data_IF_675498304291
#
_entry.id   IF_675498304291
#
_cell.length_a   1.000
_cell.length_b   1.000
_cell.length_c   1.000
_cell.angle_alpha   90.00
_cell.angle_beta   90.00
_cell.angle_gamma   90.00
#
_symmetry.space_group_name_H-M   'P 1'
#
loop_
_entity.id
_entity.type
_entity.pdbx_description
1 polymer ?
#
# COMPACT_ATOMS: atom_id res chain seq x y z
N UNK A 1 -10.32 47.58 41.29
CA UNK A 1 -10.52 47.20 40.39
C UNK A 1 -10.00 46.62 39.89
N UNK A 2 -10.45 45.29 39.90
CA UNK A 2 -9.28 43.91 39.24
C UNK A 2 -9.76 43.60 38.13
N UNK A 3 -8.64 43.41 36.59
CA UNK A 3 -9.26 42.58 35.59
C UNK A 3 -8.94 41.56 35.91
N UNK A 4 -9.52 40.40 35.67
CA UNK A 4 -9.75 38.99 35.16
C UNK A 4 -8.48 38.67 33.74
N UNK A 5 -7.67 37.73 34.17
CA UNK A 5 -7.22 37.42 32.67
C UNK A 5 -8.07 35.80 32.32
N UNK A 6 -8.41 35.93 31.30
CA UNK A 6 -8.79 34.46 30.52
C UNK A 6 -7.95 33.69 30.01
N UNK A 7 -7.85 32.46 30.62
CA UNK A 7 -6.98 31.29 30.41
C UNK A 7 -7.29 31.10 28.53
N UNK A 8 -6.25 30.47 28.07
CA UNK A 8 -6.60 30.33 26.58
C UNK A 8 -6.65 28.44 27.14
N UNK A 9 -7.33 28.21 25.67
CA UNK A 9 -8.26 26.59 25.84
C UNK A 9 -7.29 25.76 24.84
N UNK A 10 -6.31 26.10 24.76
CA UNK A 10 -4.83 25.28 23.56
C UNK A 10 -4.70 23.94 24.57
N UNK A 11 -5.16 22.89 24.25
CA UNK A 11 -4.41 21.84 24.82
C UNK A 11 -3.17 21.64 24.45
N UNK A 12 -2.38 21.16 25.26
CA UNK A 12 -0.87 20.82 25.04
C UNK A 12 -1.09 19.34 24.23
N UNK A 13 -0.51 19.48 22.88
CA UNK A 13 0.03 18.27 22.28
C UNK A 13 0.05 16.99 22.87
N UNK A 14 -0.58 15.85 22.29
CA UNK A 14 -0.02 14.42 23.02
C UNK A 14 1.30 14.60 23.29
N UNK A 15 1.93 13.59 23.70
CA UNK A 15 3.23 13.33 24.74
C UNK A 15 3.04 12.32 22.98
N UNK A 16 4.91 12.56 22.70
CA UNK A 16 5.61 11.36 22.06
C UNK A 16 5.05 9.91 22.47
N UNK A 17 4.75 9.27 22.03
CA UNK A 17 4.75 7.77 22.37
C UNK A 17 5.89 7.64 23.01
N UNK A 18 5.75 7.10 24.21
CA UNK A 18 6.77 6.35 25.20
C UNK A 18 7.13 5.16 24.60
N UNK A 19 8.35 5.30 24.14
CA UNK A 19 9.39 3.45 24.11
C UNK A 19 9.19 3.02 25.47
N UNK A 20 8.16 1.39 25.06
CA UNK A 20 8.52 1.00 26.41
C UNK A 20 9.53 -0.03 25.91
N UNK A 21 10.45 0.47 26.33
CA UNK A 21 11.67 -0.61 26.87
C UNK A 21 11.44 -1.70 27.43
N UNK A 22 10.76 -2.68 26.95
CA UNK A 22 10.45 -4.20 27.15
C UNK A 22 12.28 -4.40 27.58
N UNK A 23 12.14 -4.41 29.28
CA UNK A 23 13.61 -4.34 29.96
C UNK A 23 13.32 -6.17 30.40
N UNK A 24 14.58 -6.63 29.34
CA UNK A 24 14.49 -8.17 29.70
C UNK A 24 13.80 -8.85 28.40
N UNK A 25 13.26 -8.29 27.14
CA UNK A 25 13.29 -8.91 25.87
C UNK A 25 14.58 -9.92 25.16
N UNK A 26 14.26 -10.47 24.56
CA UNK A 26 15.81 -10.97 24.13
C UNK A 26 15.35 -12.56 23.32
N UNK A 27 16.04 -12.68 22.15
CA UNK A 27 15.91 -13.57 21.01
C UNK A 27 15.49 -14.72 21.18
N UNK A 28 16.22 -15.54 22.47
CA UNK A 28 15.42 -16.71 22.85
C UNK A 28 14.14 -17.11 23.38
N UNK A 29 13.89 -15.74 23.82
CA UNK A 29 12.31 -15.58 24.79
C UNK A 29 11.45 -15.29 23.14
N UNK A 30 11.81 -14.30 22.46
CA UNK A 30 10.99 -14.25 21.03
C UNK A 30 10.61 -15.52 20.06
N UNK A 31 11.74 -16.01 19.91
CA UNK A 31 11.66 -17.21 19.05
C UNK A 31 11.37 -18.31 19.77
N UNK A 32 11.35 -18.56 21.15
CA UNK A 32 10.61 -19.87 22.07
C UNK A 32 9.05 -19.73 21.94
N UNK A 33 8.74 -18.28 21.93
CA UNK A 33 7.16 -18.23 21.73
C UNK A 33 6.81 -18.47 20.20
N UNK A 34 7.56 -18.26 19.19
CA UNK A 34 7.50 -18.51 17.60
C UNK A 34 7.57 -19.95 17.36
N UNK A 35 8.19 -20.72 18.00
CA UNK A 35 8.62 -21.78 17.74
C UNK A 35 7.24 -23.14 18.43
N UNK A 36 6.70 -22.39 20.06
CA UNK A 36 5.80 -22.86 20.52
C UNK A 36 4.80 -22.18 19.82
N UNK A 37 4.40 -21.65 18.92
CA UNK A 37 3.19 -21.55 18.19
C UNK A 37 2.06 -20.74 19.35
N UNK A 38 3.17 -19.66 19.87
CA UNK A 38 2.17 -18.77 20.82
C UNK A 38 2.49 -17.42 20.24
N UNK A 39 1.46 -16.65 20.46
CA UNK A 39 1.98 -15.13 20.15
C UNK A 39 2.44 -14.68 20.66
N UNK A 40 3.37 -13.51 20.14
CA UNK A 40 4.54 -12.79 21.23
C UNK A 40 3.61 -11.73 21.93
N UNK A 41 4.19 -11.68 22.92
CA UNK A 41 3.99 -10.54 24.12
C UNK A 41 4.06 -9.41 23.58
N UNK A 42 3.04 -8.43 23.44
CA UNK A 42 3.28 -6.87 23.49
C UNK A 42 4.35 -6.46 23.47
N UNK A 43 4.92 -5.63 22.32
CA UNK A 43 6.38 -4.82 22.62
C UNK A 43 7.35 -5.55 21.92
N UNK A 44 7.02 -7.27 21.85
CA UNK A 44 7.98 -7.90 21.32
C UNK A 44 8.17 -8.06 19.82
N UNK A 45 7.09 -7.97 19.39
CA UNK A 45 7.65 -7.75 17.62
C UNK A 45 8.30 -6.55 17.19
N UNK A 46 7.39 -5.66 18.00
CA UNK A 46 8.22 -3.85 18.45
C UNK A 46 9.51 -4.35 18.35
N UNK A 47 10.12 -4.69 19.53
CA UNK A 47 11.38 -5.09 19.91
C UNK A 47 12.37 -5.99 18.94
N UNK A 48 11.75 -6.88 18.66
CA UNK A 48 12.68 -7.54 17.22
C UNK A 48 12.70 -6.96 16.03
N UNK A 49 12.08 -6.40 15.63
CA UNK A 49 12.03 -5.49 14.05
C UNK A 49 12.97 -4.09 14.60
N UNK A 50 12.62 -3.30 15.96
CA UNK A 50 14.06 -2.39 16.08
C UNK A 50 15.30 -3.02 16.09
N UNK A 51 15.42 -4.58 16.62
CA UNK A 51 16.53 -4.98 16.21
C UNK A 51 17.18 -5.14 15.07
N UNK A 52 16.52 -5.91 13.83
CA UNK A 52 16.43 -5.67 12.55
C UNK A 52 16.70 -4.31 11.94
N UNK A 53 15.90 -3.62 12.01
CA UNK A 53 15.92 -2.10 11.82
C UNK A 53 17.22 -1.43 12.20
N UNK A 54 18.09 -1.58 13.25
CA UNK A 54 19.20 -0.67 13.73
C UNK A 54 20.14 -2.01 13.30
N UNK A 55 20.12 -2.92 12.74
CA UNK A 55 21.01 -4.03 12.25
C UNK A 55 21.58 -4.65 13.26
N UNK A 56 21.19 -4.61 14.86
CA UNK A 56 21.59 -5.51 16.08
C UNK A 56 21.62 -7.12 15.46
N UNK A 57 20.25 -7.26 14.98
CA UNK A 57 20.14 -8.60 14.58
C UNK A 57 21.13 -9.52 13.71
N UNK A 58 21.28 -10.78 14.20
CA UNK A 58 21.94 -11.55 12.71
C UNK A 58 21.10 -12.46 11.69
N UNK A 59 21.87 -12.75 11.08
CA UNK A 59 20.91 -12.99 9.73
C UNK A 59 19.98 -14.35 10.15
N UNK A 60 20.92 -15.08 11.01
CA UNK A 60 20.33 -16.27 11.39
C UNK A 60 18.82 -15.57 11.98
N UNK A 61 19.17 -14.97 12.67
CA UNK A 61 18.07 -14.50 14.01
C UNK A 61 16.81 -13.60 13.24
N UNK A 62 17.04 -13.07 11.96
CA UNK A 62 16.13 -12.48 11.23
C UNK A 62 14.99 -13.55 10.60
N UNK A 63 16.30 -14.42 9.68
CA UNK A 63 15.51 -15.78 9.15
C UNK A 63 14.87 -16.77 10.21
N UNK A 64 14.82 -16.80 10.87
CA UNK A 64 14.10 -17.84 12.11
C UNK A 64 13.19 -16.95 12.43
N UNK A 65 13.09 -15.45 13.08
CA UNK A 65 11.81 -14.75 13.41
C UNK A 65 11.03 -14.57 11.83
N UNK A 66 11.36 -14.45 10.80
CA UNK A 66 10.51 -14.32 9.80
C UNK A 66 9.53 -15.59 9.23
N UNK A 67 10.47 -16.54 9.68
CA UNK A 67 9.96 -17.75 9.19
C UNK A 67 8.71 -18.29 9.94
N UNK A 68 9.49 -18.45 11.44
CA UNK A 68 8.45 -18.78 12.57
C UNK A 68 7.44 -17.98 12.91
N UNK A 69 7.29 -16.86 12.74
CA UNK A 69 6.65 -15.80 12.98
C UNK A 69 5.02 -16.07 11.58
N UNK A 70 5.76 -16.35 10.78
CA UNK A 70 4.64 -16.67 9.11
C UNK A 70 4.19 -18.04 9.23
N UNK A 71 4.59 -19.34 9.94
CA UNK A 71 4.48 -20.66 10.16
C UNK A 71 3.19 -20.46 10.82
N UNK A 72 3.41 -19.51 12.05
CA UNK A 72 2.80 -19.25 13.32
C UNK A 72 1.82 -18.90 12.77
N UNK A 73 1.45 -18.24 11.75
CA UNK A 73 0.39 -17.43 11.41
C UNK A 73 -0.02 -15.65 12.21
N UNK A 74 0.77 -14.61 11.75
CA UNK A 74 0.63 -13.79 12.52
C UNK A 74 -0.61 -12.97 13.25
N UNK A 75 -0.81 -12.45 14.21
CA UNK A 75 -2.01 -11.70 14.46
C UNK A 75 -1.63 -10.14 14.02
N UNK A 76 -2.80 -9.20 13.93
CA UNK A 76 -3.02 -8.16 13.63
C UNK A 76 -1.96 -7.31 14.14
N UNK A 77 -2.21 -7.27 16.05
CA UNK A 77 -0.84 -6.37 16.41
C UNK A 77 0.28 -7.04 16.31
N UNK A 78 0.82 -8.30 16.17
CA UNK A 78 1.94 -8.52 16.28
C UNK A 78 2.59 -7.88 14.79
N UNK A 79 1.90 -7.57 13.54
CA UNK A 79 2.19 -6.81 12.34
C UNK A 79 1.57 -5.57 12.45
N UNK A 80 1.05 -5.14 13.25
CA UNK A 80 0.66 -3.45 13.64
C UNK A 80 1.85 -3.27 14.28
N UNK A 81 2.48 -3.73 15.37
CA UNK A 81 3.68 -3.57 15.86
C UNK A 81 5.26 -3.63 15.01
N UNK A 82 5.29 -4.46 13.86
CA UNK A 82 6.55 -4.73 12.98
C UNK A 82 6.45 -3.26 12.32
N UNK A 83 5.17 -3.07 11.26
CA UNK A 83 4.83 -1.99 10.76
C UNK A 83 4.98 -0.75 11.06
N UNK A 84 4.35 -0.09 12.24
CA UNK A 84 4.79 0.90 13.51
C UNK A 84 6.29 1.33 13.41
N UNK A 85 7.72 0.51 14.20
CA UNK A 85 8.83 0.10 14.18
C UNK A 85 9.61 0.88 12.85
N UNK A 86 8.87 -0.06 11.57
CA UNK A 86 9.63 0.41 10.34
C UNK A 86 9.00 1.86 9.86
N UNK A 87 8.04 2.40 10.17
CA UNK A 87 7.50 3.66 10.11
C UNK A 87 8.52 4.39 11.13
N UNK A 88 8.60 3.89 11.74
CA UNK A 88 9.73 5.30 12.98
C UNK A 88 10.94 5.11 12.73
N UNK A 89 11.77 3.70 11.85
CA UNK A 89 12.71 4.06 11.04
C UNK A 89 12.92 4.99 9.67
N UNK A 90 11.87 5.20 9.52
CA UNK A 90 11.34 5.93 8.01
C UNK A 90 12.08 7.14 7.60
N UNK A 91 12.68 7.55 6.68
CA UNK A 91 12.53 8.89 6.70
C UNK A 91 10.83 9.64 6.42
N UNK A 92 10.64 10.49 7.53
CA UNK A 92 9.68 10.96 7.66
C UNK A 92 9.07 11.79 6.38
N UNK A 93 7.95 12.34 5.92
CA UNK A 93 7.62 13.22 5.02
C UNK A 93 7.05 14.75 5.86
N UNK A 94 7.27 15.36 5.30
CA UNK A 94 7.09 16.86 6.41
C UNK A 94 5.66 16.78 6.78
N UNK A 95 5.23 17.37 7.90
CA UNK A 95 4.15 17.23 8.98
C UNK A 95 3.28 17.98 8.19
N UNK A 96 1.72 17.84 8.31
CA UNK A 96 0.98 18.31 7.52
C UNK A 96 0.83 18.01 5.82
N UNK A 97 1.88 18.24 5.26
CA UNK A 97 2.20 18.18 3.89
C UNK A 97 1.04 17.65 2.99
N UNK A 98 0.75 16.64 3.64
CA UNK A 98 0.11 15.20 2.73
C UNK A 98 -1.52 15.51 3.00
N UNK A 99 -2.33 15.85 1.87
CA UNK A 99 -3.51 15.88 2.69
C UNK A 99 -4.28 14.32 3.23
N UNK A 100 -5.20 15.00 4.30
CA UNK A 100 -5.63 14.22 5.18
C UNK A 100 -6.21 12.77 4.32
N UNK A 101 -7.05 13.60 2.89
CA UNK A 101 -7.79 12.48 1.85
C UNK A 101 -7.03 12.03 0.87
N UNK A 102 -5.81 11.88 1.11
CA UNK A 102 -5.04 11.29 -0.33
C UNK A 102 -4.74 9.49 0.41
N UNK A 103 -4.94 8.93 -1.04
CA UNK A 103 -5.03 7.42 -0.96
C UNK A 103 -3.53 7.05 -1.19
N UNK A 104 -3.32 5.62 -1.09
CA UNK A 104 -2.15 4.71 -1.35
C UNK A 104 -3.15 3.68 -2.46
N UNK A 105 -2.44 3.11 -3.77
CA UNK A 105 -3.30 2.08 -4.34
C UNK A 105 -1.87 0.74 -4.86
N UNK A 106 -1.68 -0.23 -3.87
CA UNK A 106 -0.46 -1.05 -3.63
C UNK A 106 -0.86 -2.28 -3.01
N UNK A 107 -0.16 -3.03 -3.81
CA UNK A 107 -0.43 -4.62 -3.59
C UNK A 107 1.21 -4.80 -2.55
N UNK A 108 1.05 -6.37 -2.18
CA UNK A 108 1.72 -6.97 -1.87
C UNK A 108 3.06 -7.43 -2.66
N UNK A 109 2.86 -7.77 -3.65
CA UNK A 109 3.05 -8.50 -4.46
C UNK A 109 3.41 -10.09 -4.18
N UNK A 110 4.02 -10.72 -4.98
CA UNK A 110 4.57 -12.34 -4.57
C UNK A 110 3.13 -13.38 -4.69
N UNK A 111 2.42 -12.92 -5.78
CA UNK A 111 1.47 -13.46 -6.02
C UNK A 111 1.84 -14.84 -7.55
N UNK A 112 3.13 -14.36 -8.05
CA UNK A 112 3.55 -15.51 -9.23
C UNK A 112 3.01 -14.90 -10.75
N UNK A 113 2.64 -14.07 -10.67
CA UNK A 113 1.58 -14.02 -11.70
C UNK A 113 2.01 -12.51 -12.09
N UNK A 114 2.43 -12.28 -13.46
CA UNK A 114 3.54 -11.13 -14.09
C UNK A 114 2.45 -10.77 -14.58
N UNK A 115 1.78 -9.82 -14.28
CA UNK A 115 0.87 -9.29 -14.80
C UNK A 115 1.02 -7.80 -15.33
N UNK A 116 0.62 -7.10 -15.83
CA UNK A 116 0.94 -5.48 -16.04
C UNK A 116 1.22 -4.67 -14.73
N UNK A 117 1.95 -3.64 -14.74
CA UNK A 117 1.39 -2.75 -13.34
C UNK A 117 0.27 -2.10 -13.55
N UNK A 118 -1.03 -2.63 -12.85
CA UNK A 118 -1.95 -2.51 -12.64
C UNK A 118 -2.26 -1.01 -11.77
N UNK A 119 -1.62 -1.22 -10.44
CA UNK A 119 -1.83 -0.72 -9.54
C UNK A 119 -1.43 1.11 -9.80
N UNK A 120 -0.15 0.51 -10.71
CA UNK A 120 0.73 1.99 -11.22
C UNK A 120 -0.13 2.72 -12.22
N UNK A 121 -0.98 1.89 -13.16
CA UNK A 121 -1.99 2.39 -14.02
C UNK A 121 -2.89 3.16 -13.13
N UNK A 122 -3.62 2.44 -11.92
CA UNK A 122 -4.71 2.99 -11.36
C UNK A 122 -4.49 3.69 -10.54
N UNK A 123 -3.48 4.26 -9.93
CA UNK A 123 -3.18 5.02 -9.40
C UNK A 123 -2.61 6.79 -10.24
N UNK A 124 -2.06 6.34 -11.68
CA UNK A 124 -2.06 7.65 -12.35
C UNK A 124 -3.63 8.07 -12.51
N UNK A 125 -4.88 7.09 -12.93
CA UNK A 125 -6.06 7.21 -13.21
C UNK A 125 -7.07 8.08 -12.09
N UNK A 126 -6.69 7.28 -10.67
CA UNK A 126 -7.08 7.79 -9.42
C UNK A 126 -6.98 9.19 -9.43
N UNK A 127 -5.76 9.71 -9.68
CA UNK A 127 -5.26 11.14 -9.77
C UNK A 127 -5.92 11.84 -10.79
N UNK A 128 -5.90 11.10 -11.90
CA UNK A 128 -6.28 12.03 -12.94
C UNK A 128 -8.39 12.43 -12.75
N UNK A 129 -8.97 11.41 -11.85
CA UNK A 129 -10.14 11.71 -11.42
C UNK A 129 -10.36 12.47 -10.13
N UNK A 130 -9.49 13.40 -9.80
CA UNK A 130 -9.18 14.67 -9.06
C UNK A 130 -8.78 13.66 -7.42
N UNK A 131 -8.55 12.72 -7.36
CA UNK A 131 -8.27 12.03 -5.66
C UNK A 131 -6.95 12.20 -5.57
N UNK A 132 -6.41 12.68 -4.46
CA UNK A 132 -4.81 12.97 -4.21
C UNK A 132 -4.31 11.36 -3.89
N UNK A 133 -3.07 11.50 -4.74
CA UNK A 133 -2.52 10.13 -4.23
C UNK A 133 -0.95 10.15 -4.13
N UNK A 134 -1.13 9.41 -3.17
CA UNK A 134 0.88 9.02 -2.29
C UNK A 134 1.12 7.67 -2.43
N UNK A 135 1.40 7.17 -3.94
CA UNK A 135 2.02 5.59 -4.19
C UNK A 135 3.29 5.54 -3.16
N UNK A 136 3.13 4.25 -2.39
CA UNK A 136 4.51 3.58 -2.15
C UNK A 136 4.85 2.49 -2.61
N UNK A 137 5.64 2.62 -3.51
CA UNK A 137 6.05 1.59 -4.22
C UNK A 137 7.71 1.21 -4.14
N UNK A 138 8.34 -0.50 -4.67
CA UNK A 138 9.92 -0.68 -5.32
C UNK A 138 9.37 -1.04 -6.47
N UNK A 139 10.85 -1.84 -6.85
CA UNK A 139 11.27 -2.32 -7.34
C UNK A 139 10.96 -3.74 -7.72
N UNK A 140 10.85 -4.08 -8.74
CA UNK A 140 10.42 -6.01 -8.47
C UNK A 140 11.72 -6.53 -7.35
N UNK A 141 11.03 -7.28 -7.00
CA UNK A 141 11.45 -8.70 -6.26
C UNK A 141 11.77 -9.91 -6.85
N UNK A 142 10.87 -10.36 -7.44
CA UNK A 142 10.25 -12.02 -8.36
C UNK A 142 9.66 -11.34 -9.25
N UNK A 143 8.93 -10.50 -9.74
CA UNK A 143 7.95 -10.19 -11.16
C UNK A 143 9.59 -9.67 -12.23
N UNK A 144 9.37 -9.42 -13.09
CA UNK A 144 9.61 -8.99 -14.23
C UNK A 144 9.75 -7.74 -14.39
N UNK A 145 8.81 -6.99 -13.86
CA UNK A 145 8.52 -5.56 -13.71
C UNK A 145 8.54 -4.80 -12.22
N UNK A 146 8.39 -4.27 -11.27
CA UNK A 146 7.73 -3.15 -10.22
C UNK A 146 7.43 -2.60 -10.53
N UNK A 147 6.47 -1.67 -9.97
CA UNK A 147 5.66 -0.21 -10.15
C UNK A 147 7.01 0.61 -10.43
N UNK A 148 7.79 0.79 -9.77
CA UNK A 148 9.08 1.58 -9.81
C UNK A 148 9.74 1.50 -11.07
N UNK A 149 9.70 0.56 -11.65
CA UNK A 149 11.09 0.10 -12.82
C UNK A 149 9.89 0.31 -13.88
N UNK A 150 8.32 0.55 -13.54
CA UNK A 150 7.42 0.82 -15.25
C UNK A 150 7.42 2.51 -14.81
N UNK A 151 7.62 3.15 -13.84
CA UNK A 151 7.55 4.68 -13.62
C UNK A 151 8.54 5.29 -14.29
N UNK A 152 9.76 4.55 -13.97
CA UNK A 152 11.10 5.19 -15.07
C UNK A 152 10.94 5.10 -16.20
N UNK A 153 10.30 3.51 -16.80
CA UNK A 153 10.33 3.75 -18.14
C UNK A 153 9.24 4.12 -18.64
N UNK A 154 8.41 4.89 -18.08
CA UNK A 154 7.41 6.03 -18.15
C UNK A 154 8.33 7.58 -18.31
N UNK A 155 9.44 7.44 -17.77
CA UNK A 155 9.58 8.77 -17.49
C UNK A 155 9.73 9.74 -16.21
N UNK A 156 8.65 9.04 -14.91
CA UNK A 156 8.52 9.58 -13.99
C UNK A 156 10.09 9.73 -13.45
N UNK A 157 11.02 10.38 -12.57
CA UNK A 157 11.96 10.64 -11.89
C UNK A 157 11.32 9.78 -10.25
N UNK A 158 11.86 8.71 -9.96
CA UNK A 158 11.48 8.49 -9.28
C UNK A 158 12.32 8.33 -7.38
N UNK A 159 13.34 8.98 -7.63
CA UNK A 159 14.35 8.99 -6.28
C UNK A 159 14.24 10.10 -5.73
N UNK A 160 12.62 10.52 -5.70
CA UNK A 160 12.73 11.94 -5.01
C UNK A 160 12.48 11.92 -3.43
N UNK A 161 13.35 13.18 -2.69
CA UNK A 161 13.18 13.21 -0.97
C UNK A 161 11.45 13.20 -0.91
N UNK A 162 11.39 13.57 0.38
CA UNK A 162 10.17 14.04 0.91
C UNK A 162 9.88 15.18 0.68
N UNK A 163 10.43 16.49 0.47
CA UNK A 163 9.57 17.44 0.37
C UNK A 163 9.32 17.65 -1.77
N UNK A 164 10.20 16.94 -2.01
CA UNK A 164 10.17 17.01 -3.51
C UNK A 164 8.82 15.90 -4.22
N UNK A 165 8.83 14.83 -3.45
CA UNK A 165 7.33 14.18 -3.19
C UNK A 165 6.17 14.78 -2.75
N UNK A 166 6.12 15.68 -1.72
CA UNK A 166 4.94 16.58 -1.61
C UNK A 166 4.97 18.01 -2.36
N UNK A 167 5.72 18.55 -3.03
CA UNK A 167 5.68 19.15 -4.59
C UNK A 167 5.04 18.31 -5.14
N UNK A 168 5.17 17.45 -5.72
CA UNK A 168 4.84 16.69 -7.08
C UNK A 168 3.44 16.18 -7.07
N UNK A 169 2.48 16.25 -5.31
CA UNK A 169 1.12 15.64 -4.93
C UNK A 169 0.80 17.27 -4.80
N UNK A 170 1.37 18.03 -4.40
CA UNK A 170 0.46 19.36 -4.52
C UNK A 170 0.53 20.07 -6.00
N UNK A 171 1.53 20.05 -7.20
CA UNK A 171 1.34 20.43 -8.12
C UNK A 171 1.10 19.43 -9.02
N UNK A 172 0.84 18.16 -9.22
CA UNK A 172 0.31 17.16 -10.29
C UNK A 172 -1.02 16.21 -9.88
N UNK A 173 -0.91 16.45 -8.16
CA UNK A 173 -2.01 15.39 -7.58
C UNK A 173 -1.64 13.80 -7.42
N UNK A 174 -0.44 13.87 -7.78
CA UNK A 174 0.77 12.74 -7.26
C UNK A 174 2.14 12.36 -7.16
N UNK A 175 2.12 11.71 -6.10
CA UNK A 175 3.59 11.70 -5.53
C UNK A 175 3.79 10.14 -5.27
N UNK A 176 5.14 9.46 -5.52
CA UNK A 176 5.60 8.31 -5.61
C UNK A 176 7.22 8.47 -4.51
N UNK A 177 6.60 7.69 -2.94
CA UNK A 177 7.71 7.47 -2.12
C UNK A 177 8.12 5.80 -2.60
N UNK A 178 8.91 6.62 -2.85
CA UNK A 178 10.18 5.26 -3.58
C UNK A 178 11.04 4.03 -2.34
N UNK A 179 10.53 2.87 -2.06
CA UNK A 179 11.01 2.55 -0.78
C UNK A 179 11.97 2.32 -0.22
N UNK A 180 13.38 2.11 -0.98
CA UNK A 180 14.40 2.49 -0.70
C UNK A 180 14.90 3.56 -0.19
N UNK A 181 13.86 4.93 -0.63
CA UNK A 181 14.49 6.51 -0.40
C UNK A 181 14.32 6.68 1.06
N UNK A 182 12.76 6.04 1.10
CA UNK A 182 11.90 6.36 2.57
C UNK A 182 12.52 5.37 3.91
N UNK A 183 13.15 4.20 3.51
CA UNK A 183 13.32 2.88 4.49
C UNK A 183 14.85 2.19 4.46
N UNK A 184 15.55 3.04 4.11
CA UNK A 184 16.72 3.37 4.01
C UNK A 184 17.66 1.77 5.07
N UNK A 185 17.20 1.24 6.27
CA UNK A 185 17.40 0.37 7.42
C UNK A 185 16.79 -0.77 6.95
N UNK A 186 15.98 -0.60 6.17
CA UNK A 186 15.71 -2.35 5.49
C UNK A 186 16.27 -3.01 4.59
N UNK A 187 17.55 -2.71 4.70
CA UNK A 187 18.55 -3.30 3.78
C UNK A 187 19.12 -4.27 4.32
N UNK A 188 19.05 -4.43 5.98
CA UNK A 188 19.10 -5.19 6.67
C UNK A 188 18.35 -6.75 6.60
N UNK A 189 16.92 -6.35 6.36
CA UNK A 189 16.14 -7.51 6.31
C UNK A 189 15.99 -7.84 4.86
N UNK A 190 16.81 -7.30 3.90
CA UNK A 190 16.42 -7.32 2.09
C UNK A 190 17.37 -8.49 1.78
N UNK A 191 18.55 -8.34 2.62
CA UNK A 191 19.73 -9.05 1.94
C UNK A 191 19.25 -11.01 2.59
N UNK A 192 18.68 -10.83 4.02
CA UNK A 192 18.42 -12.59 4.42
C UNK A 192 17.01 -12.70 3.87
N UNK A 193 15.82 -11.87 3.09
CA UNK A 193 14.83 -11.73 2.57
C UNK A 193 15.01 -13.27 1.08
N UNK A 194 16.36 -12.15 0.61
CA UNK A 194 16.45 -13.35 -0.89
C UNK A 194 16.96 -14.10 -0.21
N UNK A 195 18.07 -14.74 0.80
CA UNK A 195 18.15 -15.85 0.97
C UNK A 195 17.74 -16.87 1.41
N UNK A 196 16.63 -16.46 2.13
CA UNK A 196 14.88 -17.37 2.24
C UNK A 196 14.71 -17.92 1.15
N UNK A 197 13.93 -17.03 0.37
CA UNK A 197 13.85 -16.86 -1.41
C UNK A 197 12.22 -17.52 -1.34
N UNK A 198 11.26 -17.32 0.61
CA UNK A 198 9.89 -17.70 -0.25
C UNK A 198 9.36 -16.51 0.95
N UNK A 199 7.91 -15.96 0.16
CA UNK A 199 7.54 -15.12 1.05
C UNK A 199 7.23 -15.59 2.83
N UNK A 200 6.92 -14.24 3.15
CA UNK A 200 7.44 -14.11 4.78
C UNK A 200 6.33 -13.23 5.32
N UNK A 201 5.77 -12.89 6.51
CA UNK A 201 5.37 -11.67 7.01
C UNK A 201 5.97 -10.49 6.59
N UNK A 202 7.38 -10.36 6.04
CA UNK A 202 7.62 -8.86 5.83
C UNK A 202 7.25 -8.43 4.20
N UNK A 203 6.59 -9.68 3.63
CA UNK A 203 5.86 -9.15 2.39
C UNK A 203 4.41 -8.58 2.42
N UNK A 204 3.92 -8.58 3.80
CA UNK A 204 2.82 -7.75 4.36
C UNK A 204 3.51 -6.25 4.49
N UNK A 205 4.35 -5.66 4.59
CA UNK A 205 5.04 -4.46 5.29
C UNK A 205 4.76 -3.58 4.37
N UNK A 206 4.92 -4.29 3.02
CA UNK A 206 5.25 -2.80 2.15
C UNK A 206 4.21 -2.09 2.05
N UNK A 207 2.70 -2.50 1.95
CA UNK A 207 1.38 -1.87 2.44
C UNK A 207 1.19 -1.07 3.06
N UNK A 208 1.90 -1.66 4.09
CA UNK A 208 1.49 -1.27 5.98
C UNK A 208 2.40 0.21 6.19
N UNK A 209 3.56 0.27 5.31
CA UNK A 209 4.69 1.39 5.75
C UNK A 209 4.94 2.34 5.15
N UNK A 210 3.77 3.00 4.42
CA UNK A 210 4.05 4.47 3.26
C UNK A 210 4.42 5.48 3.83
N UNK A 211 5.48 6.37 3.93
CA UNK A 211 5.71 6.88 4.80
C UNK A 211 4.59 7.41 4.92
N UNK A 212 4.18 8.82 4.08
CA UNK A 212 3.31 9.20 4.05
C UNK A 212 1.62 9.26 5.04
N UNK A 213 1.58 7.76 5.29
CA UNK A 213 0.17 7.55 5.98
C UNK A 213 -0.34 7.45 5.63
N UNK A 214 -1.06 7.58 4.50
CA UNK A 214 -2.46 7.76 3.56
C UNK A 214 -3.63 7.40 4.90
N UNK A 215 -4.64 8.03 4.61
CA UNK A 215 -5.59 7.39 5.76
C UNK A 215 -6.82 6.44 4.97
N UNK A 216 -6.63 6.20 3.54
CA UNK A 216 -7.60 5.44 2.76
C UNK A 216 -6.78 4.99 1.44
N UNK A 217 -7.39 3.88 0.82
CA UNK A 217 -6.42 3.00 -0.01
C UNK A 217 -7.36 1.72 -0.57
N UNK A 218 -6.54 1.41 -1.89
CA UNK A 218 -6.93 -0.49 -2.41
C UNK A 218 -5.20 -0.72 -2.11
N UNK A 219 -6.05 -1.59 -1.30
CA UNK A 219 -4.15 -2.28 -1.03
C UNK A 219 -4.68 -3.84 -1.28
N UNK A 220 -3.71 -4.51 -2.29
CA UNK A 220 -3.86 -5.85 -2.51
C UNK A 220 -2.79 -7.06 -1.65
N UNK A 221 -3.56 -8.08 -1.66
CA UNK A 221 -2.88 -9.17 -0.83
C UNK A 221 -2.80 -10.33 -1.55
N UNK A 222 -1.50 -10.77 -1.73
CA UNK A 222 -1.58 -11.93 -2.57
C UNK A 222 -1.62 -13.39 -1.57
N UNK A 223 -1.79 -13.02 -0.80
CA UNK A 223 -1.74 -14.03 0.63
C UNK A 223 -3.10 -14.31 1.06
N UNK A 224 -4.14 -14.51 0.87
CA UNK A 224 -5.52 -15.13 1.03
C UNK A 224 -5.54 -14.72 3.33
N UNK A 225 -4.83 -15.96 3.53
CA UNK A 225 -4.88 -15.89 4.58
C UNK A 225 -4.45 -15.22 5.54
N UNK A 226 -3.50 -14.40 4.81
CA UNK A 226 -3.28 -12.72 5.57
C UNK A 226 -3.69 -11.41 5.34
N UNK A 227 -4.82 -11.51 4.20
CA UNK A 227 -5.45 -10.26 4.11
C UNK A 227 -6.73 -9.64 5.12
N UNK A 228 -6.88 -10.83 6.18
CA UNK A 228 -7.55 -10.31 7.33
C UNK A 228 -6.79 -9.81 8.19
N UNK A 229 -5.20 -10.43 8.40
CA UNK A 229 -4.33 -9.61 9.59
C UNK A 229 -4.50 -8.17 8.70
N UNK A 230 -4.10 -8.09 7.51
CA UNK A 230 -3.82 -7.00 7.02
C UNK A 230 -4.73 -5.51 7.49
N UNK A 231 -5.87 -6.19 6.83
CA UNK A 231 -7.24 -5.44 6.98
C UNK A 231 -7.39 -4.99 8.73
N UNK A 232 -6.87 -6.31 9.85
CA UNK A 232 -6.98 -5.95 11.26
C UNK A 232 -6.10 -4.78 11.46
N UNK A 233 -4.76 -4.36 11.11
CA UNK A 233 -4.04 -3.45 10.99
C UNK A 233 -4.17 -2.35 10.72
N UNK A 234 -5.06 -2.04 9.92
CA UNK A 234 -5.65 -1.14 9.27
C UNK A 234 -6.89 -0.50 9.85
N UNK A 235 -7.71 -1.53 10.69
CA UNK A 235 -8.69 -1.36 11.08
C UNK A 235 -8.36 -0.39 12.88
N UNK A 236 -7.14 -0.90 13.18
CA UNK A 236 -6.62 -0.15 14.49
C UNK A 236 -5.98 1.14 14.12
N UNK A 237 -5.71 1.25 12.52
CA UNK A 237 -5.77 3.18 12.65
C UNK A 237 -6.84 3.69 12.12
N UNK A 238 -8.06 2.95 12.06
CA UNK A 238 -9.21 3.14 11.88
C UNK A 238 -8.95 4.20 10.14
N UNK A 239 -8.05 3.68 9.28
CA UNK A 239 -8.39 3.58 7.68
C UNK A 239 -9.65 3.37 7.44
N UNK A 240 -9.59 3.97 5.77
CA UNK A 240 -10.99 3.70 5.32
C UNK A 240 -10.37 2.88 3.86
N UNK A 241 -9.60 1.60 4.04
CA UNK A 241 -9.06 0.89 3.22
C UNK A 241 -9.93 -0.34 2.85
N UNK A 242 -10.24 -0.64 1.26
CA UNK A 242 -10.10 -1.85 0.98
C UNK A 242 -8.79 -2.73 0.34
N UNK A 243 -8.86 -3.73 1.43
CA UNK A 243 -7.95 -4.76 1.31
C UNK A 243 -8.56 -5.53 0.15
N UNK A 244 -7.84 -6.42 -0.70
CA UNK A 244 -8.33 -6.91 -1.90
C UNK A 244 -7.81 -8.29 -1.87
N UNK A 245 -8.20 -9.05 -2.59
CA UNK A 245 -7.45 -10.33 -3.23
C UNK A 245 -8.43 -10.97 -4.29
N UNK A 246 -8.04 -11.24 -5.87
CA UNK A 246 -8.04 -11.83 -6.33
C UNK A 246 -8.53 -13.11 -6.27
N UNK A 247 -9.62 -13.66 -6.46
CA UNK A 247 -9.62 -15.42 -6.30
C UNK A 247 -9.24 -16.48 -7.10
N UNK A 248 -8.43 -15.58 -8.08
CA UNK A 248 -7.38 -16.20 -8.66
C UNK A 248 -5.92 -16.12 -8.60
N UNK A 249 -5.90 -15.45 -7.23
CA UNK A 249 -4.55 -15.18 -6.69
C UNK A 249 -4.03 -13.88 -7.08
N UNK A 250 -4.06 -13.31 -7.66
CA UNK A 250 -4.09 -11.75 -7.68
C UNK A 250 -3.72 -10.89 -6.58
N UNK A 251 -2.98 -10.16 -6.53
CA UNK A 251 -2.98 -8.95 -5.31
C UNK A 251 -3.62 -7.52 -5.50
N UNK A 252 -4.50 -7.66 -6.55
CA UNK A 252 -5.62 -6.75 -7.17
C UNK A 252 -7.24 -7.22 -6.84
N UNK A 253 -7.58 -6.10 -7.69
CA UNK A 253 -9.09 -6.71 -7.98
C UNK A 253 -9.43 -6.80 -9.55
N UNK A 254 -9.66 -8.46 -9.76
CA UNK A 254 -9.47 -9.07 -10.98
C UNK A 254 -10.56 -8.73 -11.75
N UNK A 255 -10.82 -9.00 -13.05
CA UNK A 255 -11.78 -9.29 -14.09
C UNK A 255 -11.62 -10.52 -14.70
N UNK A 256 -10.86 -11.30 -14.53
CA UNK A 256 -10.99 -12.92 -14.11
C UNK A 256 -12.04 -14.20 -13.96
N UNK A 257 -12.28 -13.51 -12.53
CA UNK A 257 -13.20 -14.16 -11.50
C UNK A 257 -13.55 -13.47 -10.81
N UNK A 258 -14.24 -13.30 -9.30
CA UNK A 258 -14.27 -12.78 -7.89
C UNK A 258 -13.16 -12.51 -7.68
N UNK A 259 -13.33 -11.37 -6.46
CA UNK A 259 -12.58 -11.07 -6.13
C UNK A 259 -13.03 -11.20 -3.99
N UNK A 260 -12.17 -11.44 -3.11
CA UNK A 260 -12.44 -10.99 -1.95
C UNK A 260 -12.02 -9.87 -1.29
N UNK A 261 -13.06 -9.04 -0.79
CA UNK A 261 -13.03 -7.64 -0.23
C UNK A 261 -13.03 -7.72 1.19
N UNK A 262 -11.81 -7.22 1.58
CA UNK A 262 -11.74 -6.66 3.29
C UNK A 262 -12.20 -5.21 3.11
N UNK A 263 -13.37 -4.68 3.91
CA UNK A 263 -13.87 -3.43 3.98
C UNK A 263 -13.36 -2.93 5.02
N UNK A 264 -12.31 -1.97 5.73
CA UNK A 264 -12.00 -1.53 6.54
C UNK A 264 -12.55 0.04 6.52
N UNK A 265 -13.42 0.42 7.95
CA UNK A 265 -13.92 1.73 7.94
C UNK A 265 -14.15 1.68 9.27
N UNK A 266 -13.90 3.25 9.89
CA UNK A 266 -13.85 3.31 11.28
C UNK A 266 -13.34 2.52 12.12
N UNK A 267 -12.60 1.73 12.23
CA UNK A 267 -12.36 0.52 12.96
C UNK A 267 -13.02 -0.53 12.74
N UNK A 268 -13.76 -1.17 11.68
CA UNK A 268 -14.43 -2.53 11.92
C UNK A 268 -13.65 -2.64 10.33
N UNK A 269 -14.19 -4.46 10.14
CA UNK A 269 -13.84 -4.85 8.87
C UNK A 269 -14.64 -5.88 8.56
N UNK A 270 -15.38 -5.96 7.29
CA UNK A 270 -16.46 -6.51 7.23
C UNK A 270 -15.52 -7.63 5.99
N UNK A 271 -15.70 -8.15 5.59
CA UNK A 271 -15.48 -9.43 4.70
C UNK A 271 -16.50 -9.46 4.01
N UNK A 272 -16.36 -9.19 2.18
CA UNK A 272 -17.56 -9.18 1.38
C UNK A 272 -17.00 -9.99 0.16
N UNK A 273 -17.57 -10.47 -1.00
CA UNK A 273 -17.63 -11.49 -1.90
C UNK A 273 -17.47 -10.40 -2.91
N UNK A 274 -16.72 -9.70 -4.06
CA UNK A 274 -17.22 -8.82 -5.00
C UNK A 274 -16.82 -9.65 -6.65
N UNK A 275 -18.57 -9.51 -7.19
CA UNK A 275 -17.91 -9.77 -8.72
C UNK A 275 -18.23 -9.02 -9.69
N UNK A 276 -17.06 -8.14 -10.51
CA UNK A 276 -17.23 -7.22 -11.69
C UNK A 276 -17.75 -7.49 -12.94
N UNK A 277 -18.50 -8.78 -12.92
CA UNK A 277 -19.91 -9.01 -14.11
C UNK A 277 -21.02 -8.16 -13.37
N UNK A 278 -21.21 -7.97 -12.19
CA UNK A 278 -22.22 -6.95 -11.86
C UNK A 278 -22.42 -5.62 -12.38
N UNK A 279 -21.39 -5.21 -12.67
CA UNK A 279 -21.60 -4.21 -12.93
C UNK A 279 -20.76 -3.70 -14.56
N UNK A 280 -21.13 -5.28 -15.49
CA UNK A 280 -21.22 -5.22 -16.55
C UNK A 280 -19.41 -5.29 -17.27
N UNK A 281 -18.56 -5.86 -16.49
CA UNK A 281 -17.22 -6.03 -17.36
C UNK A 281 -17.58 -7.79 -17.70
N UNK A 282 -16.80 -7.69 -18.48
CA UNK A 282 -16.25 -8.88 -19.05
C UNK A 282 -15.43 -9.83 -18.77
N UNK A 283 -15.73 -10.89 -18.43
CA UNK A 283 -14.70 -11.93 -17.66
C UNK A 283 -13.32 -11.61 -18.70
N UNK A 284 -11.84 -11.62 -18.31
CA UNK A 284 -11.03 -11.90 -18.77
C UNK A 284 -10.35 -13.20 -18.83
N UNK A 285 -9.11 -13.42 -19.49
CA UNK A 285 -8.54 -14.66 -19.16
C UNK A 285 -7.60 -14.12 -18.74
N UNK A 286 -6.43 -14.54 -18.06
CA UNK A 286 -5.10 -14.36 -16.85
C UNK A 286 -4.21 -14.07 -18.09
N UNK A 287 -3.91 -14.27 -18.96
CA UNK A 287 -3.27 -14.27 -19.90
C UNK A 287 -3.08 -13.08 -20.64
N UNK A 288 -4.54 -12.35 -20.91
CA UNK A 288 -4.76 -11.20 -20.94
C UNK A 288 -4.12 -10.15 -20.73
N UNK A 289 -3.90 -10.32 -19.15
CA UNK A 289 -3.43 -9.40 -17.93
C UNK A 289 -2.11 -9.46 -18.15
N UNK A 290 -1.07 -10.41 -18.86
CA UNK A 290 0.43 -10.30 -18.45
C UNK A 290 0.68 -9.23 -18.91
N UNK A 291 2.09 -8.88 -18.27
CA UNK A 291 2.81 -7.95 -18.77
C UNK A 291 4.31 -8.40 -19.14
N UNK A 292 5.26 -7.63 -19.27
CA UNK A 292 6.76 -7.68 -19.49
C UNK A 292 7.70 -7.53 -18.40
N UNK A 293 8.76 -6.96 -19.38
CA UNK A 293 9.85 -6.20 -18.90
C UNK A 293 9.26 -4.59 -18.64
N UNK A 294 9.91 -3.72 -17.99
CA UNK A 294 9.51 -2.43 -17.44
C UNK A 294 9.48 -1.26 -18.97
N UNK A 295 9.91 -1.91 -20.02
CA UNK A 295 9.58 -1.05 -21.31
C UNK A 295 8.36 -1.34 -22.04
N UNK A 296 8.18 -3.38 -22.08
CA UNK A 296 6.44 -3.19 -22.43
C UNK A 296 5.68 -2.88 -21.90
N UNK A 297 5.65 -2.58 -20.00
CA UNK A 297 4.30 -2.72 -19.45
C UNK A 297 4.51 -1.13 -19.71
N UNK A 298 5.84 -0.12 -19.74
CA UNK A 298 5.14 1.13 -19.70
C UNK A 298 4.53 1.88 -21.13
N UNK A 299 5.01 0.82 -22.33
CA UNK A 299 4.47 0.80 -23.57
C UNK A 299 2.78 0.16 -23.24
N UNK A 300 2.16 -0.64 -22.38
CA UNK A 300 0.85 -0.75 -22.05
C UNK A 300 0.22 0.27 -21.26
N UNK A 301 0.99 0.94 -20.16
CA UNK A 301 0.38 2.07 -19.35
C UNK A 301 0.48 3.14 -20.52
N UNK A 302 0.71 3.40 -21.34
CA UNK A 302 0.32 4.75 -22.23
C UNK A 302 -0.72 4.24 -23.06
N UNK A 303 -0.45 3.28 -23.74
CA UNK A 303 -1.95 3.15 -24.59
C UNK A 303 -2.74 2.37 -23.63
N UNK A 304 -3.32 2.11 -22.65
CA UNK A 304 -3.73 2.46 -21.87
C UNK A 304 -4.44 3.69 -21.25
N UNK A 305 -3.56 4.55 -20.64
CA UNK A 305 -4.05 5.49 -20.52
C UNK A 305 -4.20 6.98 -20.96
N UNK A 306 -3.72 6.29 -22.33
CA UNK A 306 -4.71 7.02 -24.06
C UNK A 306 -5.60 6.88 -24.51
N UNK A 307 -6.31 5.58 -23.84
CA UNK A 307 -7.80 5.33 -24.49
C UNK A 307 -8.13 3.87 -25.01
N UNK A 308 -7.06 3.13 -25.26
CA UNK A 308 -7.16 2.18 -25.59
C UNK A 308 -8.06 0.88 -25.05
N UNK A 309 -8.91 0.30 -25.15
CA UNK A 309 -9.87 -0.61 -24.94
C UNK A 309 -8.98 -2.15 -24.40
N UNK A 310 -9.63 -2.84 -23.73
CA UNK A 310 -9.41 -4.14 -23.35
C UNK A 310 -9.41 -4.56 -22.13
N UNK A 311 -9.03 -5.60 -22.20
CA UNK A 311 -9.18 -6.40 -20.43
C UNK A 311 -7.83 -6.08 -19.58
N UNK A 312 -7.26 -5.35 -20.00
CA UNK A 312 -5.95 -4.39 -18.95
C UNK A 312 -6.54 -2.93 -18.41
N UNK A 313 -6.96 -2.66 -19.42
CA UNK A 313 -7.85 -1.40 -19.57
C UNK A 313 -9.02 -1.88 -18.47
N UNK A 314 -10.00 -2.44 -18.15
CA UNK A 314 -11.14 -2.97 -17.47
C UNK A 314 -10.83 -3.13 -16.40
N UNK A 315 -9.58 -4.10 -15.95
CA UNK A 315 -9.05 -4.12 -14.55
C UNK A 315 -7.69 -2.81 -14.08
N UNK A 316 -7.77 -2.07 -15.16
CA UNK A 316 -7.09 -0.95 -14.32
C UNK A 316 -8.60 0.21 -13.86
N UNK A 317 -9.38 0.32 -14.94
CA UNK A 317 -10.31 1.05 -14.19
C UNK A 317 -11.00 0.39 -13.12
N UNK A 318 -11.17 -1.13 -13.08
CA UNK A 318 -12.09 -1.61 -11.42
C UNK A 318 -11.13 -1.66 -10.16
N UNK A 319 -9.85 -1.61 -10.48
CA UNK A 319 -8.76 -1.01 -9.43
C UNK A 319 -8.65 0.95 -9.23
N UNK A 320 -8.60 1.78 -10.14
CA UNK A 320 -9.09 2.68 -9.62
C UNK A 320 -10.60 3.05 -8.99
N UNK A 321 -11.47 2.49 -9.46
CA UNK A 321 -12.61 2.84 -8.93
C UNK A 321 -12.68 2.26 -7.37
N UNK A 322 -11.81 0.75 -7.21
CA UNK A 322 -11.83 0.45 -5.82
C UNK A 322 -11.10 1.37 -4.71
N UNK A 323 -10.11 2.41 -5.54
CA UNK A 323 -9.15 2.91 -4.54
C UNK A 323 -10.39 4.30 -4.30
N UNK A 324 -11.12 5.12 -5.67
CA UNK A 324 -12.16 6.20 -5.25
C UNK A 324 -12.99 5.72 -4.58
N UNK A 325 -13.49 4.43 -4.38
CA UNK A 325 -14.48 3.80 -3.24
C UNK A 325 -13.78 3.65 -1.79
N UNK A 326 -12.95 3.95 -1.74
CA UNK A 326 -11.92 3.67 -0.30
C UNK A 326 -11.68 5.13 0.09
N UNK A 327 -11.67 6.18 -0.98
CA UNK A 327 -11.22 7.53 -0.73
C UNK A 327 -12.59 8.35 -0.03
N UNK A 328 -13.49 7.66 -0.65
CA UNK A 328 -14.91 8.38 -0.22
C UNK A 328 -15.14 8.21 1.24
N UNK A 329 -14.88 7.05 1.72
CA UNK A 329 -15.26 6.21 3.09
C UNK A 329 -16.88 5.99 3.05
N UNK A 330 -16.97 4.86 3.36
CA UNK A 330 -18.48 4.00 3.18
C UNK A 330 -18.88 3.75 4.62
N UNK A 331 -20.21 4.76 5.46
CA UNK A 331 -20.63 4.99 6.32
C UNK A 331 -21.47 3.46 6.77
N UNK A 332 -22.00 3.34 5.37
CA UNK A 332 -23.20 2.49 5.43
C UNK A 332 -23.01 1.22 4.04
N UNK A 333 -23.62 -0.09 4.13
CA UNK A 333 -23.96 -1.07 2.99
C UNK A 333 -24.81 -0.61 1.79
N UNK A 334 -26.05 0.78 2.54
CA UNK A 334 -26.09 1.38 1.00
C UNK A 334 -25.89 1.82 0.53
N UNK A 335 -24.10 2.22 0.95
CA UNK A 335 -24.10 3.17 0.14
C UNK A 335 -22.99 2.64 -1.07
N UNK A 336 -22.64 1.37 -0.91
CA UNK A 336 -21.45 0.33 -1.55
C UNK A 336 -22.14 0.62 -3.05
N UNK A 337 -23.17 0.09 -3.53
CA UNK A 337 -23.65 0.50 -4.92
C UNK A 337 -23.21 1.88 -5.89
N UNK A 338 -24.02 2.57 -5.01
CA UNK A 338 -23.71 4.07 -5.52
C UNK A 338 -22.24 4.56 -6.01
N UNK A 339 -21.30 4.25 -4.51
CA UNK A 339 -20.13 4.27 -4.69
C UNK A 339 -19.09 3.60 -5.64
N UNK A 340 -19.66 2.23 -5.84
CA UNK A 340 -19.24 1.89 -6.97
C UNK A 340 -19.59 2.37 -8.15
N UNK A 341 -20.41 2.74 -8.82
CA UNK A 341 -21.43 3.35 -10.00
C UNK A 341 -20.18 4.60 -10.16
N UNK A 342 -20.44 5.54 -9.39
CA UNK A 342 -19.26 6.65 -9.40
C UNK A 342 -18.22 6.38 -9.18
N UNK A 343 -17.65 5.52 -8.85
CA UNK A 343 -16.19 5.46 -8.69
C UNK A 343 -16.03 5.03 -10.30
N UNK A 344 -16.47 3.85 -11.26
CA UNK A 344 -15.99 3.26 -12.24
C UNK A 344 -16.44 4.43 -13.42
N UNK A 345 -17.54 5.43 -12.65
CA UNK A 345 -17.54 6.66 -13.97
C UNK A 345 -16.34 7.10 -13.88
N UNK A 346 -16.01 7.77 -13.01
CA UNK A 346 -14.68 8.83 -12.87
C UNK A 346 -13.68 8.17 -13.26
N UNK A 347 -13.43 6.74 -13.09
CA UNK A 347 -12.36 6.57 -13.32
C UNK A 347 -12.21 5.59 -14.76
N UNK A 348 -13.06 5.37 -15.77
CA UNK A 348 -13.39 5.92 -17.14
C UNK A 348 -13.48 6.93 -17.64
N UNK A 349 -13.86 8.03 -17.25
CA UNK A 349 -14.11 9.05 -17.88
C UNK A 349 -12.68 9.98 -17.70
N UNK A 350 -11.82 9.65 -16.39
CA UNK A 350 -10.22 10.18 -16.58
C UNK A 350 -9.70 9.75 -17.93
N UNK A 351 -9.72 8.71 -18.48
CA UNK A 351 -9.01 7.70 -19.25
C UNK A 351 -9.88 8.50 -20.61
N UNK A 352 -11.47 8.74 -21.05
CA UNK A 352 -11.60 8.65 -21.75
C UNK A 352 -11.51 10.06 -22.33
N UNK A 353 -11.86 11.43 -21.46
CA UNK A 353 -11.00 12.46 -21.72
C UNK A 353 -9.83 12.95 -22.01
N UNK A 354 -8.64 12.02 -21.65
CA UNK A 354 -7.20 11.89 -22.07
C UNK A 354 -6.57 12.81 -20.95
N UNK A 355 -7.46 12.96 -19.58
CA UNK A 355 -7.30 13.80 -18.21
C UNK A 355 -5.89 12.53 -17.67
N UNK A 356 -5.92 11.26 -17.93
CA UNK A 356 -4.98 10.58 -17.37
C UNK A 356 -3.75 10.46 -18.30
N UNK A 357 -3.47 10.88 -19.65
CA UNK A 357 -2.49 10.72 -20.53
C UNK A 357 -1.84 11.78 -20.03
N UNK A 358 -3.04 13.16 -20.26
CA UNK A 358 -2.21 14.84 -19.73
C UNK A 358 -1.53 14.38 -18.13
N UNK A 359 -2.27 14.01 -17.31
CA UNK A 359 -1.48 13.91 -15.86
C UNK A 359 -0.43 13.08 -16.05
N UNK A 360 0.04 11.84 -16.71
CA UNK A 360 1.33 11.35 -17.05
C UNK A 360 2.10 12.36 -17.32
N UNK A 361 2.22 13.04 -18.29
CA UNK A 361 2.40 13.95 -18.80
C UNK A 361 3.03 15.13 -18.74
N UNK A 362 2.34 15.40 -17.23
CA UNK A 362 2.73 16.75 -16.78
C UNK A 362 3.49 16.05 -15.47
N UNK A 363 3.35 14.16 -15.29
CA UNK A 363 4.19 14.25 -13.87
C UNK A 363 5.40 13.88 -14.01
N UNK A 364 5.63 13.32 -15.40
CA UNK A 364 7.11 13.14 -15.82
C UNK A 364 7.80 14.60 -16.41
N UNK A 365 7.06 15.60 -16.54
CA UNK A 365 7.54 16.72 -16.98
C UNK A 365 8.51 17.67 -15.43
N UNK A 366 7.25 17.58 -14.34
CA UNK A 366 7.37 18.36 -13.60
C UNK A 366 8.51 17.29 -12.22
N UNK A 367 8.16 16.02 -12.14
CA UNK A 367 9.19 15.18 -11.32
C UNK A 367 10.88 15.21 -11.63
N UNK A 368 11.33 15.51 -13.65
CA UNK A 368 12.53 16.39 -14.10
C UNK A 368 13.23 17.56 -13.44
N UNK A 369 11.92 18.22 -12.89
CA UNK A 369 12.06 19.80 -12.56
C UNK A 369 12.40 19.24 -10.84
N UNK A 370 12.58 18.39 -10.66
CA UNK A 370 12.55 18.36 -8.89
C UNK A 370 14.30 18.12 -8.41
#
# INVERSE_FOLDING_TARGET
MARSGEGSPFGRPPAASASVSASGTSWPQVLGRLTGRTNLARGQAAWAMDQIMTGAARPAQIAAFAVALTMKVPTADEVAELAGVMLDHARPMPAHAVPEDAVDVVGTGGDGINTVNLSTMAAIVVAAAGVPVVKHGNRAASSLSGGADTLEALGVRIDLDADQVVRSLEEVGIGFCFAPQFHPSYRHASVVRREIGVPTVFNLLGPLTNPARPRAGLIGCAFADLAEVMAGVFATRRSSVLVVHGDDGLDELTTTTTSTIWRVQAGTVDKLTFDPAGFGFARAELDELLGGDAQANAAEARAVLGGARGPIRDAVVLNAAGAIVAHAGLSSRAEWLPAWEDGLQRASAAIDSGAAEQLLARWVRFSQQL
#
